data_IF_684376118270
#
_entry.id   IF_684376118270
#
_cell.length_a   1.000
_cell.length_b   1.000
_cell.length_c   1.000
_cell.angle_alpha   90.00
_cell.angle_beta   90.00
_cell.angle_gamma   90.00
#
_symmetry.space_group_name_H-M   'P 1'
#
loop_
_entity.id
_entity.type
_entity.pdbx_description
1 polymer ?
#
# COMPACT_ATOMS: atom_id res chain seq x y z
N UNK A 1 -9.19 7.19 20.36
CA UNK A 1 -9.06 6.50 19.20
C UNK A 1 -7.42 6.79 18.24
N UNK A 2 -6.72 5.94 18.85
CA UNK A 2 -5.45 5.73 17.91
C UNK A 2 -5.21 4.80 17.01
N UNK A 3 -5.16 6.14 15.69
CA UNK A 3 -5.23 5.16 14.23
C UNK A 3 -3.76 4.20 13.84
N UNK A 4 -2.40 5.31 14.76
CA UNK A 4 -1.61 4.39 14.25
C UNK A 4 -0.87 3.26 14.52
N UNK A 5 -1.60 2.46 15.69
CA UNK A 5 -1.54 1.27 15.59
C UNK A 5 -2.22 0.39 14.49
N UNK A 6 -3.30 0.66 13.88
CA UNK A 6 -3.58 0.33 12.86
C UNK A 6 -3.29 0.84 11.30
N UNK A 7 -2.37 1.67 11.72
CA UNK A 7 -1.97 2.61 10.01
C UNK A 7 -2.12 1.25 9.43
N UNK A 8 -0.91 0.14 9.27
CA UNK A 8 -0.53 -0.44 8.55
C UNK A 8 -1.81 -1.30 7.92
N UNK A 9 -2.48 -1.94 8.72
CA UNK A 9 -3.91 -3.12 8.96
C UNK A 9 -4.80 -2.13 7.55
N UNK A 10 -5.22 -1.10 8.04
CA UNK A 10 -6.43 -0.45 7.39
C UNK A 10 -5.92 0.11 6.10
N UNK A 11 -4.43 0.45 5.91
CA UNK A 11 -4.13 0.76 4.27
C UNK A 11 -3.76 -0.88 3.83
N UNK A 12 -3.77 -1.59 4.46
CA UNK A 12 -3.63 -2.82 3.31
C UNK A 12 -5.21 -3.46 2.82
N UNK A 13 -5.87 -3.44 4.05
CA UNK A 13 -7.59 -3.35 3.51
C UNK A 13 -7.48 -2.43 2.39
N UNK A 14 -7.58 -1.26 2.46
CA UNK A 14 -7.61 -0.50 1.15
C UNK A 14 -6.74 -0.63 -0.03
N UNK A 15 -5.66 -1.09 -0.19
CA UNK A 15 -4.76 -1.50 -0.87
C UNK A 15 -5.45 -2.91 -1.76
N UNK A 16 -5.94 -3.64 -0.72
CA UNK A 16 -6.33 -5.18 -1.24
C UNK A 16 -7.57 -4.74 -2.28
N UNK A 17 -8.76 -3.90 -1.47
CA UNK A 17 -9.50 -3.41 -2.57
C UNK A 17 -8.99 -2.61 -3.64
N UNK A 18 -8.14 -2.03 -3.99
CA UNK A 18 -7.68 -1.35 -5.04
C UNK A 18 -6.95 -2.31 -5.70
N UNK A 19 -6.11 -3.24 -5.25
CA UNK A 19 -6.17 -4.30 -5.95
C UNK A 19 -6.77 -5.36 -7.13
N UNK A 20 -8.18 -5.31 -6.68
CA UNK A 20 -9.15 -6.15 -6.90
C UNK A 20 -9.86 -5.54 -7.93
N UNK A 21 -10.11 -4.04 -7.70
CA UNK A 21 -10.11 -3.11 -8.66
C UNK A 21 -9.57 -3.09 -10.14
N UNK A 22 -8.22 -3.14 -10.25
CA UNK A 22 -7.18 -3.31 -10.97
C UNK A 22 -7.72 -4.77 -11.32
N UNK A 23 -7.40 -6.01 -10.97
CA UNK A 23 -7.91 -7.01 -11.48
C UNK A 23 -9.18 -7.34 -12.66
N UNK A 24 -10.36 -6.37 -11.99
CA UNK A 24 -11.37 -6.48 -12.69
C UNK A 24 -11.41 -5.09 -13.68
N UNK A 25 -10.29 -4.57 -13.79
CA UNK A 25 -10.38 -3.63 -15.03
C UNK A 25 -11.49 -2.49 -14.54
N UNK A 26 -11.55 -2.50 -13.31
CA UNK A 26 -12.64 -1.33 -12.68
C UNK A 26 -12.29 -0.24 -12.49
N UNK A 27 -11.54 0.67 -13.12
CA UNK A 27 -10.51 1.79 -13.80
C UNK A 27 -10.66 2.47 -14.59
N UNK A 28 -11.84 2.28 -15.72
CA UNK A 28 -12.03 2.74 -16.79
C UNK A 28 -13.04 4.51 -16.67
N UNK A 29 -13.57 4.66 -15.78
CA UNK A 29 -14.75 5.64 -15.71
C UNK A 29 -13.96 6.88 -14.74
N UNK A 30 -12.79 6.42 -14.25
CA UNK A 30 -12.10 7.13 -12.90
C UNK A 30 -11.99 8.85 -13.61
N UNK A 31 -12.31 9.50 -12.93
CA UNK A 31 -11.95 10.75 -13.40
C UNK A 31 -10.52 11.04 -13.00
N UNK A 32 -10.30 12.09 -13.49
CA UNK A 32 -8.76 12.66 -13.56
C UNK A 32 -7.74 12.37 -12.20
N UNK A 33 -8.29 12.88 -11.45
CA UNK A 33 -7.88 12.48 -9.69
C UNK A 33 -7.51 11.26 -9.63
N UNK A 34 -8.36 10.40 -9.78
CA UNK A 34 -8.64 9.12 -9.61
C UNK A 34 -7.27 8.67 -10.52
N UNK A 35 -7.10 9.28 -11.70
CA UNK A 35 -6.19 8.36 -12.23
C UNK A 35 -5.04 8.75 -12.09
N UNK A 36 -4.69 10.16 -11.74
CA UNK A 36 -3.46 10.78 -11.00
C UNK A 36 -3.29 9.86 -9.93
N UNK A 37 -4.14 9.50 -9.08
CA UNK A 37 -3.79 8.68 -7.75
C UNK A 37 -3.32 7.28 -8.01
N UNK A 38 -4.26 6.76 -9.04
CA UNK A 38 -3.82 5.64 -9.19
C UNK A 38 -1.99 5.45 -9.60
N UNK A 39 -1.70 6.26 -10.52
CA UNK A 39 -0.66 6.39 -11.16
C UNK A 39 0.47 6.60 -9.69
N UNK A 40 0.23 7.71 -8.57
CA UNK A 40 1.07 7.83 -7.66
C UNK A 40 1.54 6.60 -6.84
N UNK A 41 -0.27 5.86 -6.97
CA UNK A 41 0.00 4.67 -5.66
C UNK A 41 1.17 3.71 -6.39
N UNK A 42 1.15 3.73 -7.86
CA UNK A 42 2.20 2.37 -8.45
C UNK A 42 3.23 3.05 -8.30
N UNK A 43 4.33 4.61 -8.09
CA UNK A 43 5.03 4.99 -7.55
C UNK A 43 5.48 4.92 -6.12
N UNK A 44 4.43 5.00 -5.25
CA UNK A 44 4.43 4.28 -3.87
C UNK A 44 4.40 3.50 -3.67
N UNK A 45 3.97 2.58 -4.35
CA UNK A 45 4.63 0.95 -4.18
C UNK A 45 5.69 0.52 -4.15
N UNK A 46 6.50 0.93 -6.00
CA UNK A 46 7.77 0.84 -5.93
C UNK A 46 8.72 1.14 -4.91
N UNK A 47 8.17 2.37 -4.39
CA UNK A 47 9.40 3.16 -3.06
C UNK A 47 9.38 2.23 -1.87
N UNK A 48 8.44 1.64 -1.77
CA UNK A 48 7.98 1.05 -0.60
C UNK A 48 8.73 -0.44 -0.61
N UNK A 49 8.85 -0.81 -1.65
CA UNK A 49 9.40 -2.04 -1.84
C UNK A 49 10.67 -1.97 -1.76
N UNK A 50 10.95 -1.19 -2.22
CA UNK A 50 12.57 -0.77 -2.29
C UNK A 50 13.18 -0.78 -0.82
N UNK A 51 12.71 -0.59 0.26
CA UNK A 51 12.97 -0.63 1.70
C UNK A 51 12.35 -1.63 2.73
N UNK A 52 12.00 -3.14 1.79
CA UNK A 52 11.71 -4.03 1.87
C UNK A 52 12.44 -4.96 2.69
N UNK A 53 13.83 -5.29 2.17
CA UNK A 53 14.59 -5.46 2.83
C UNK A 53 15.30 -5.17 4.50
N UNK A 54 15.25 -4.04 4.06
CA UNK A 54 15.78 -3.17 5.67
C UNK A 54 14.83 -3.26 6.59
N UNK A 55 13.14 -3.07 6.35
CA UNK A 55 12.13 -3.22 7.20
C UNK A 55 12.22 -4.78 7.65
N UNK A 56 12.48 -5.47 6.50
CA UNK A 56 12.15 -7.08 7.74
C UNK A 56 13.05 -7.49 7.92
N UNK A 57 14.66 -6.86 7.80
CA UNK A 57 15.45 -7.13 8.92
C UNK A 57 15.24 -6.70 10.19
N UNK A 58 14.97 -5.44 10.03
CA UNK A 58 14.75 -4.81 11.48
C UNK A 58 13.67 -5.39 11.95
N UNK A 59 12.08 -5.84 11.22
CA UNK A 59 11.54 -6.50 12.56
C UNK A 59 11.84 -8.02 13.06
N UNK A 60 12.66 -8.19 12.18
CA UNK A 60 13.21 -9.80 12.67
C UNK A 60 14.33 -9.93 13.55
N UNK A 61 15.26 -8.66 13.71
CA UNK A 61 15.75 -8.63 14.99
C UNK A 61 15.06 -8.12 15.99
N UNK A 62 14.18 -7.42 15.78
CA UNK A 62 13.39 -7.05 16.90
C UNK A 62 12.42 -8.32 17.64
N UNK A 63 12.02 -9.06 16.79
CA UNK A 63 11.31 -10.65 17.19
C UNK A 63 12.50 -11.39 18.02
N UNK A 64 13.97 -10.97 17.70
CA UNK A 64 14.83 -11.85 18.27
C UNK A 64 15.14 -11.33 19.53
N UNK A 65 14.88 -10.18 19.93
CA UNK A 65 15.39 -9.84 21.59
C UNK A 65 14.44 -9.29 22.33
#
# INVERSE_FOLDING_TARGET
>A
MNMSYCRFQNTLMDLVDCFNAIEEEDYQDMDYREERALKDLFYTCEDILDHREEVLENLENKDNS
#
